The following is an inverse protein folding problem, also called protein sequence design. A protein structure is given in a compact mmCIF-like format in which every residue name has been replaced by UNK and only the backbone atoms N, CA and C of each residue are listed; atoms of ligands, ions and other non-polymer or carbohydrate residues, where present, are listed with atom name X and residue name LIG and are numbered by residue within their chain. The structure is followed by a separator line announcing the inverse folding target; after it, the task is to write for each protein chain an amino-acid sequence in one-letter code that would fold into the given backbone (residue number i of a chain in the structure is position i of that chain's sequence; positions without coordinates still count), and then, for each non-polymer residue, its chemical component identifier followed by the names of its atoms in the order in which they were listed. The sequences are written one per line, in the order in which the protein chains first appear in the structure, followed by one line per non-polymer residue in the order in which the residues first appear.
data_IF_147712102190
#
_entry.id   IF_147712102190
#
_cell.length_a   1.000
_cell.length_b   1.000
_cell.length_c   1.000
_cell.angle_alpha   90.00
_cell.angle_beta   90.00
_cell.angle_gamma   90.00
#
_symmetry.space_group_name_H-M   'P 1'
#
loop_
_entity.id
_entity.type
_entity.pdbx_description
1 polymer ?
#
# COMPACT_ATOMS: atom_id res chain seq x y z
N UNK A 1 20.36 2.90 -21.05
CA UNK A 1 19.97 1.87 -19.91
C UNK A 1 20.55 2.03 -18.65
N UNK A 2 19.97 1.61 -17.48
CA UNK A 2 20.43 2.72 -16.34
C UNK A 2 21.53 1.65 -15.90
N UNK A 3 22.22 1.86 -15.17
CA UNK A 3 23.34 1.16 -14.78
C UNK A 3 23.10 0.32 -14.01
N UNK A 4 23.02 -1.10 -13.42
CA UNK A 4 22.80 -2.04 -12.85
C UNK A 4 22.83 -2.17 -11.20
N UNK A 5 23.57 -1.39 -10.95
CA UNK A 5 23.86 -0.76 -9.17
C UNK A 5 22.54 0.26 -8.58
N UNK A 6 22.78 1.03 -10.06
CA UNK A 6 21.25 2.06 -9.82
C UNK A 6 20.00 1.42 -9.32
N UNK A 7 19.57 0.72 -11.00
CA UNK A 7 18.79 -0.04 -10.45
C UNK A 7 18.34 -0.71 -8.56
N UNK A 8 19.34 -1.62 -8.82
CA UNK A 8 19.23 -2.11 -7.46
C UNK A 8 18.90 -0.93 -6.10
N UNK A 9 19.93 0.00 -6.12
CA UNK A 9 19.80 1.02 -5.20
C UNK A 9 18.08 1.21 -5.43
N UNK A 10 17.43 1.65 -6.12
CA UNK A 10 16.11 2.43 -6.79
C UNK A 10 15.56 1.62 -6.10
N UNK A 11 15.44 -0.30 -6.17
CA UNK A 11 14.78 -1.26 -5.40
C UNK A 11 14.33 -1.04 -4.27
N UNK A 12 15.76 -1.11 -2.87
CA UNK A 12 16.05 -1.05 -1.99
C UNK A 12 15.38 0.10 -1.81
N UNK A 13 15.32 1.47 -2.24
CA UNK A 13 14.67 2.54 -1.82
C UNK A 13 13.29 2.40 -1.71
N UNK A 14 12.53 1.73 -2.71
CA UNK A 14 11.51 1.27 -2.69
C UNK A 14 10.69 0.28 -1.63
N UNK A 15 11.80 -0.64 -1.28
CA UNK A 15 11.17 -1.35 0.00
C UNK A 15 11.51 -0.71 1.03
N UNK A 16 12.24 0.32 1.33
CA UNK A 16 12.34 0.93 2.38
C UNK A 16 10.88 1.72 2.81
N UNK A 17 10.58 2.47 1.58
CA UNK A 17 9.08 3.15 1.57
C UNK A 17 7.91 2.30 1.76
N UNK A 18 7.63 0.85 1.03
CA UNK A 18 7.10 0.06 1.22
C UNK A 18 7.05 -0.52 2.91
N UNK A 19 7.67 -0.34 3.81
CA UNK A 19 8.14 -1.35 5.03
C UNK A 19 7.42 0.31 5.91
N UNK A 20 7.96 1.35 5.25
CA UNK A 20 7.39 2.26 6.24
C UNK A 20 5.63 2.72 6.14
N UNK A 21 5.00 2.63 5.45
CA UNK A 21 4.00 2.75 4.76
C UNK A 21 3.42 1.58 5.55
N UNK A 22 3.48 0.39 5.33
CA UNK A 22 2.49 -1.13 6.28
C UNK A 22 3.40 -0.65 7.70
N UNK A 23 4.34 -0.44 8.23
CA UNK A 23 4.51 0.00 9.55
C UNK A 23 3.38 0.83 9.90
N UNK A 24 3.20 1.97 9.65
CA UNK A 24 2.18 3.17 9.69
C UNK A 24 0.58 2.18 9.62
N UNK A 25 0.17 1.30 8.49
CA UNK A 25 -1.19 0.39 8.17
C UNK A 25 -1.41 -0.03 9.43
N UNK A 26 -0.22 -0.76 10.29
CA UNK A 26 -0.38 -1.74 11.85
C UNK A 26 -0.60 -0.57 13.08
N UNK A 27 0.38 0.68 13.02
CA UNK A 27 0.29 1.14 14.03
C UNK A 27 -1.00 2.09 14.38
N UNK A 28 -1.34 2.62 12.70
CA UNK A 28 -3.03 2.63 12.86
C UNK A 28 -3.66 2.16 13.05
N UNK A 29 -3.58 1.02 12.35
CA UNK A 29 -4.04 -0.46 13.36
C UNK A 29 -4.86 -0.72 14.38
N UNK A 30 -3.42 -0.64 15.37
CA UNK A 30 -3.73 -0.85 16.87
C UNK A 30 -4.16 0.70 17.54
N UNK A 31 -4.26 1.82 17.18
CA UNK A 31 -4.83 3.19 17.04
C UNK A 31 -6.65 3.01 17.25
N UNK A 32 -6.93 2.81 15.70
CA UNK A 32 -8.08 2.68 15.13
C UNK A 32 -9.02 1.34 15.55
N UNK A 33 -8.35 0.40 15.57
CA UNK A 33 -9.11 -1.03 15.75
C UNK A 33 -10.71 -0.95 16.72
N UNK A 34 -10.40 -0.62 17.50
CA UNK A 34 -11.47 -0.43 18.51
C UNK A 34 -12.65 0.79 18.41
N UNK A 35 -12.64 1.71 17.21
CA UNK A 35 -13.41 3.09 16.66
C UNK A 35 -13.86 2.91 15.56
N UNK A 36 -12.98 2.19 14.71
CA UNK A 36 -13.36 1.57 13.02
C UNK A 36 -13.89 0.47 12.88
N UNK A 37 -13.46 -0.52 13.88
CA UNK A 37 -13.26 -2.11 13.74
C UNK A 37 -13.32 -2.68 12.61
N UNK A 38 -11.70 -2.14 12.03
CA UNK A 38 -11.16 -2.29 11.43
C UNK A 38 -9.62 -3.08 10.96
N UNK A 39 -9.06 -4.40 11.16
CA UNK A 39 -7.92 -4.67 11.17
C UNK A 39 -7.06 -4.32 9.84
N UNK A 40 -5.99 -3.85 10.81
CA UNK A 40 -4.27 -3.88 9.35
C UNK A 40 -3.52 -5.04 9.39
N UNK A 41 -3.23 -5.27 7.95
CA UNK A 41 -2.20 -6.12 7.63
C UNK A 41 -0.64 -5.62 7.76
N UNK A 42 0.35 -6.19 7.96
CA UNK A 42 1.69 -6.22 8.30
C UNK A 42 2.34 -6.03 6.75
N UNK A 43 1.29 -6.83 5.75
CA UNK A 43 1.82 -6.81 4.67
C UNK A 43 0.90 -6.22 3.41
N UNK A 44 0.20 -5.03 3.97
CA UNK A 44 -1.10 -4.59 3.28
C UNK A 44 -0.59 -3.04 3.76
N UNK A 45 -0.42 -2.42 2.23
CA UNK A 45 -0.36 -0.65 2.47
C UNK A 45 -0.89 0.23 2.51
N UNK A 46 -1.35 1.34 3.51
CA UNK A 46 -2.56 2.10 3.24
C UNK A 46 -3.43 2.39 2.03
N UNK A 47 -2.43 2.53 1.53
CA UNK A 47 -3.43 3.07 -0.36
C UNK A 47 -4.36 1.64 -0.81
N UNK A 48 -3.86 0.77 -0.65
CA UNK A 48 -4.05 -1.03 -0.95
C UNK A 48 -5.48 -1.03 0.09
N UNK A 49 -5.21 -0.80 1.34
CA UNK A 49 -6.34 -1.09 2.07
C UNK A 49 -7.44 0.38 2.03
N UNK A 50 -7.42 1.58 2.01
CA UNK A 50 -7.98 2.16 1.23
C UNK A 50 -9.18 1.97 0.36
N UNK A 51 -8.82 1.39 -0.96
CA UNK A 51 -9.22 0.44 -2.18
C UNK A 51 -9.99 -0.37 -1.56
N UNK A 52 -9.58 -1.73 -0.82
CA UNK A 52 -9.91 -2.72 -0.89
C UNK A 52 -11.42 -2.54 -0.13
N UNK A 53 -11.23 -1.66 1.12
CA UNK A 53 -12.74 -0.65 1.61
C UNK A 53 -13.06 0.36 1.28
N UNK A 54 -12.99 0.47 -0.04
CA UNK A 54 -13.84 2.21 -0.34
C UNK A 54 -15.22 1.94 -0.73
N UNK A 55 -15.78 0.37 -0.63
CA UNK A 55 -17.11 -0.16 -0.90
C UNK A 55 -17.83 -0.27 0.56
N UNK A 56 -16.91 -0.37 1.57
CA UNK A 56 -17.35 -0.90 3.20
C UNK A 56 -17.68 0.48 3.77
N UNK A 57 -17.80 1.39 3.77
CA UNK A 57 -18.13 2.69 4.19
C UNK A 57 -17.84 3.80 2.92
N UNK A 58 -18.38 4.68 3.42
CA UNK A 58 -18.10 6.30 2.83
C UNK A 58 -17.01 7.09 3.32
N UNK A 59 -16.67 6.64 4.91
CA UNK A 59 -15.45 7.34 5.25
C UNK A 59 -14.11 6.22 4.29
N UNK A 60 -13.84 5.14 3.85
CA UNK A 60 -13.20 4.41 3.38
C UNK A 60 -13.15 5.06 1.87
N UNK A 61 -14.32 5.14 1.61
CA UNK A 61 -14.40 5.94 0.00
C UNK A 61 -14.05 7.26 -0.09
N UNK A 62 -14.18 7.96 1.08
CA UNK A 62 -13.22 9.01 1.22
C UNK A 62 -11.89 9.42 1.46
N UNK A 63 -11.24 8.01 1.90
CA UNK A 63 -9.70 8.34 2.30
C UNK A 63 -9.06 7.87 1.25
N UNK A 64 -9.97 6.90 0.48
CA UNK A 64 -9.43 6.47 -0.81
C UNK A 64 -8.99 7.57 -2.23
N UNK A 65 -10.07 8.06 -1.87
CA UNK A 65 -10.41 9.80 -3.26
C UNK A 65 -9.21 10.54 -2.36
N UNK A 66 -8.70 10.81 -0.84
CA UNK A 66 -8.00 11.55 -0.42
C UNK A 66 -6.54 11.34 -0.88
N UNK A 67 -6.00 9.70 -1.01
CA UNK A 67 -5.03 9.22 -1.28
C UNK A 67 -4.99 9.32 -2.54
N UNK A 68 -5.69 9.29 -3.56
CA UNK A 68 -5.85 9.22 -4.47
C UNK A 68 -5.47 11.11 -5.08
N UNK A 69 -5.94 12.03 -4.70
CA UNK A 69 -5.22 13.29 -4.33
C UNK A 69 -4.20 13.96 -4.53
N UNK A 70 -3.61 13.09 -3.14
CA UNK A 70 -2.08 13.62 -2.41
C UNK A 70 -1.03 12.86 -3.51
N UNK A 71 -1.62 11.61 -4.11
CA UNK A 71 -0.90 11.15 -4.98
C UNK A 71 -1.54 11.33 -6.82
N UNK A 72 -1.51 12.69 -7.01
CA UNK A 72 -2.48 13.06 -8.32
C UNK A 72 -1.90 12.75 -9.16
N UNK A 73 -0.20 12.63 -9.35
CA UNK A 73 0.15 12.16 -10.22
C UNK A 73 0.60 10.49 -10.78
N UNK A 74 -0.06 10.09 -9.97
CA UNK A 74 -0.35 8.51 -10.10
C UNK A 74 -2.30 8.13 -10.41
N UNK A 75 -2.25 7.59 -11.76
CA UNK A 75 -3.57 7.53 -12.07
C UNK A 75 -3.76 6.13 -10.99
N UNK A 76 -4.97 6.27 -10.85
CA UNK A 76 -5.93 5.72 -9.98
C UNK A 76 -4.92 5.09 -8.50
N UNK A 77 -4.07 5.70 -8.05
CA UNK A 77 -2.74 5.63 -7.28
C UNK A 77 -3.35 4.27 -6.21
N UNK A 78 -3.96 4.18 -5.54
CA UNK A 78 -4.88 3.24 -4.68
C UNK A 78 -5.04 2.25 -5.00
N UNK A 79 -5.93 2.03 -6.60
CA UNK A 79 -6.33 0.75 -7.25
C UNK A 79 -5.05 0.05 -7.90
N UNK A 80 -4.21 0.91 -7.90
CA UNK A 80 -2.69 0.36 -8.97
C UNK A 80 -2.08 -0.19 -7.03
N UNK A 81 -2.13 0.31 -6.12
CA UNK A 81 -1.70 -0.53 -4.95
C UNK A 81 -2.02 -1.84 -4.79
N UNK A 82 -2.90 -1.53 -4.69
CA UNK A 82 -3.92 -3.30 -4.78
C UNK A 82 -3.62 -3.98 -5.60
N UNK A 83 -3.74 -3.58 -6.95
CA UNK A 83 -3.06 -4.75 -7.50
C UNK A 83 -2.18 -4.88 -7.25
N UNK A 84 -0.87 -4.00 -6.83
CA UNK A 84 0.19 -4.72 -6.53
C UNK A 84 0.60 -5.91 -5.20
N UNK A 85 -0.31 -5.45 -4.27
CA UNK A 85 -0.62 -6.51 -3.33
C UNK A 85 -0.89 -7.50 -3.77
N UNK A 86 -2.17 -7.58 -4.49
CA UNK A 86 -2.61 -9.21 -5.21
C UNK A 86 -1.99 -9.74 -5.71
N UNK A 87 -0.42 -8.92 -6.62
CA UNK A 87 0.40 -9.66 -7.18
C UNK A 87 1.78 -9.77 -6.76
N UNK A 88 1.91 -9.52 -5.47
CA UNK A 88 2.98 -9.61 -4.25
C UNK A 88 4.04 -8.90 -5.23
N UNK A 89 3.83 -8.21 -5.65
CA UNK A 89 5.09 -6.67 -6.44
C UNK A 89 6.00 -6.85 -5.26
N UNK A 90 5.89 -6.53 -4.36
CA UNK A 90 6.55 -6.31 -3.40
C UNK A 90 7.52 -7.45 -2.46
N UNK A 91 7.17 -8.08 -2.91
CA UNK A 91 8.04 -9.44 -2.31
C UNK A 91 8.83 -10.30 -3.50
N UNK A 92 9.89 -10.54 -2.63
CA UNK A 92 10.91 -11.49 -3.17
C UNK A 92 10.26 -12.35 -4.62
N UNK A 93 11.03 -12.72 -6.00
CA UNK A 93 10.07 -13.24 -7.13
C UNK A 93 9.59 -14.66 -6.41
N UNK A 94 10.22 -15.23 -5.90
CA UNK A 94 10.49 -16.80 -4.81
C UNK A 94 9.04 -16.66 -4.24
N UNK A 95 8.42 -15.74 -3.58
CA UNK A 95 7.30 -15.81 -2.78
C UNK A 95 5.90 -15.78 -3.66
N UNK A 96 6.00 -15.01 -4.85
CA UNK A 96 5.24 -14.54 -5.18
C UNK A 96 3.71 -15.57 -6.07
N UNK A 97 4.18 -16.89 -6.61
CA UNK A 97 3.95 -17.38 -6.64
C UNK A 97 3.55 -18.96 -6.07
N UNK A 98 3.34 -18.89 -4.54
CA UNK A 98 2.87 -19.87 -3.87
C UNK A 98 1.59 -19.87 -3.33
#
# INVERSE_FOLDING_TARGET
MKHPKIELFLLQVKQVLIAVDQLLNTLLGLIFVFTVGVISWADETVSAKAYRLRDSSKGWYRAMRVFNAIFFWQTDHCKTAFMSELKREHLPVVYRNL
#
